data_IF_079788189569
#
_entry.id   IF_079788189569
#
_cell.length_a   1.000
_cell.length_b   1.000
_cell.length_c   1.000
_cell.angle_alpha   90.00
_cell.angle_beta   90.00
_cell.angle_gamma   90.00
#
_symmetry.space_group_name_H-M   'P 1'
#
loop_
_entity.id
_entity.type
_entity.pdbx_description
1 polymer ?
#
# COMPACT_ATOMS: atom_id res chain seq x y z
N UNK A 1 44.99 32.28 7.45
CA UNK A 1 45.60 31.20 6.66
C UNK A 1 44.43 30.16 7.28
N UNK A 2 43.73 29.59 6.26
CA UNK A 2 43.39 27.77 6.39
C UNK A 2 42.19 27.30 7.09
N UNK A 3 41.24 28.54 6.51
CA UNK A 3 39.57 27.92 6.74
C UNK A 3 39.53 26.49 6.23
N UNK A 4 38.73 25.42 7.35
CA UNK A 4 38.12 24.02 7.13
C UNK A 4 36.91 23.99 7.15
N UNK A 5 35.84 23.65 6.05
CA UNK A 5 35.19 23.53 6.10
C UNK A 5 34.56 22.02 6.25
N UNK A 6 33.85 22.04 7.01
CA UNK A 6 32.79 20.44 7.13
C UNK A 6 31.33 20.93 6.61
N UNK A 7 30.83 20.88 5.53
CA UNK A 7 29.85 20.48 4.53
C UNK A 7 29.63 18.86 4.23
N UNK A 8 28.56 18.30 5.12
CA UNK A 8 28.69 17.45 4.47
C UNK A 8 27.06 16.67 4.89
N UNK A 9 26.33 16.50 4.86
CA UNK A 9 25.34 16.19 4.70
C UNK A 9 24.19 15.76 3.29
N UNK A 10 24.64 15.19 2.34
CA UNK A 10 23.91 15.07 0.79
C UNK A 10 23.24 14.51 1.13
N UNK A 11 21.70 15.12 0.66
CA UNK A 11 20.43 14.42 -0.17
C UNK A 11 20.76 13.59 -0.74
N UNK A 12 20.27 12.12 -0.71
CA UNK A 12 19.85 11.21 -1.65
C UNK A 12 18.67 11.45 -2.69
N UNK A 13 18.77 12.52 -3.22
CA UNK A 13 18.17 12.56 -4.55
C UNK A 13 18.27 12.01 -5.55
N UNK A 14 18.03 10.79 -5.89
CA UNK A 14 18.36 9.89 -6.89
C UNK A 14 18.44 10.51 -8.37
N UNK A 15 19.43 11.10 -8.59
CA UNK A 15 19.61 11.62 -10.52
C UNK A 15 20.34 10.38 -10.78
N UNK A 16 19.56 9.11 -11.02
CA UNK A 16 20.39 8.31 -12.23
C UNK A 16 20.28 8.87 -13.52
N UNK A 17 21.56 9.46 -13.86
CA UNK A 17 21.90 9.45 -15.39
C UNK A 17 21.38 8.43 -16.32
N UNK A 18 20.84 9.21 -17.30
CA UNK A 18 20.07 8.41 -18.90
C UNK A 18 21.50 8.56 -19.55
N UNK A 19 22.34 7.46 -19.26
CA UNK A 19 23.03 7.12 -20.44
C UNK A 19 22.32 6.27 -21.37
N UNK A 20 22.29 6.22 -22.59
CA UNK A 20 21.84 5.63 -23.88
C UNK A 20 22.45 4.14 -23.68
N UNK A 21 21.88 3.37 -23.15
CA UNK A 21 22.75 1.96 -23.67
C UNK A 21 21.91 0.65 -24.33
N UNK A 22 22.28 0.98 -25.88
CA UNK A 22 21.42 -0.26 -26.67
C UNK A 22 21.22 -1.25 -25.54
N UNK A 23 19.84 -1.99 -25.91
CA UNK A 23 19.01 -3.04 -25.07
C UNK A 23 19.38 -4.02 -25.76
N UNK A 24 20.97 -4.90 -25.91
CA UNK A 24 20.84 -6.41 -26.17
C UNK A 24 19.61 -6.85 -25.20
N UNK A 25 19.15 -7.93 -26.18
CA UNK A 25 18.27 -8.85 -26.00
C UNK A 25 18.39 -10.08 -25.47
N UNK A 26 18.63 -10.04 -23.70
CA UNK A 26 19.16 -11.41 -23.11
C UNK A 26 17.92 -12.47 -23.40
N UNK A 27 17.51 -13.13 -24.44
CA UNK A 27 16.69 -13.98 -24.21
C UNK A 27 17.11 -15.25 -22.84
N UNK A 28 16.37 -14.55 -21.67
CA UNK A 28 16.51 -15.69 -20.44
C UNK A 28 14.88 -16.05 -20.22
N UNK A 29 15.39 -17.67 -20.94
CA UNK A 29 13.96 -18.32 -20.68
C UNK A 29 13.39 -18.31 -18.99
N UNK A 30 12.53 -17.18 -18.77
CA UNK A 30 11.75 -17.37 -17.78
C UNK A 30 10.96 -18.54 -17.50
N UNK A 31 10.99 -19.52 -16.34
CA UNK A 31 10.12 -20.06 -16.33
C UNK A 31 8.19 -19.98 -16.23
N UNK A 32 7.60 -20.96 -16.58
CA UNK A 32 6.22 -20.05 -16.91
C UNK A 32 5.25 -20.24 -16.09
N UNK A 33 5.52 -20.74 -15.21
CA UNK A 33 5.28 -22.01 -14.39
C UNK A 33 4.05 -21.44 -13.03
N UNK A 34 3.82 -19.84 -12.71
CA UNK A 34 2.93 -19.79 -11.51
C UNK A 34 1.29 -19.61 -11.78
N UNK A 35 1.14 -19.15 -13.26
CA UNK A 35 -0.72 -19.28 -12.72
C UNK A 35 -1.11 -19.92 -13.75
N UNK A 36 -0.18 -20.67 -14.79
CA UNK A 36 -0.77 -21.80 -15.16
C UNK A 36 -1.40 -23.24 -15.46
N UNK A 37 -1.40 -23.32 -13.43
CA UNK A 37 -1.37 -24.78 -12.81
C UNK A 37 -2.96 -24.58 -12.67
N UNK A 38 -3.27 -22.90 -12.53
CA UNK A 38 -4.45 -22.76 -11.37
C UNK A 38 -5.73 -23.17 -12.12
N UNK A 39 -5.79 -23.18 -13.66
CA UNK A 39 -6.89 -23.20 -14.42
C UNK A 39 -6.66 -24.48 -15.51
N UNK A 40 -5.85 -25.48 -15.86
CA UNK A 40 -6.04 -26.25 -16.71
C UNK A 40 -5.19 -27.58 -16.05
N UNK A 41 -6.25 -28.26 -15.38
CA UNK A 41 -6.18 -29.50 -15.15
C UNK A 41 -7.27 -30.37 -16.67
N UNK A 42 -7.18 -30.52 -17.97
CA UNK A 42 -8.68 -31.31 -18.75
C UNK A 42 -7.15 -31.96 -19.16
N UNK A 43 -7.13 -33.24 -19.13
CA UNK A 43 -6.68 -34.13 -20.15
C UNK A 43 -7.22 -34.06 -21.71
N UNK A 44 -6.14 -33.76 -22.44
CA UNK A 44 -6.59 -34.48 -23.94
C UNK A 44 -5.33 -35.38 -24.52
N UNK A 45 -4.73 -36.28 -24.64
CA UNK A 45 -3.72 -37.55 -25.29
C UNK A 45 -4.30 -36.72 -26.48
N UNK A 46 -3.51 -36.36 -27.71
CA UNK A 46 -3.04 -37.25 -28.79
C UNK A 46 -2.24 -36.00 -29.79
N UNK A 47 -1.22 -36.09 -30.31
CA UNK A 47 -0.99 -37.02 -31.10
C UNK A 47 0.16 -36.01 -32.17
N UNK A 48 1.23 -36.84 -32.79
CA UNK A 48 2.37 -36.22 -33.24
C UNK A 48 1.87 -35.75 -34.52
N UNK A 49 2.79 -34.32 -34.88
CA UNK A 49 3.39 -34.94 -36.34
C UNK A 49 4.33 -33.53 -36.52
N UNK A 50 5.55 -33.86 -36.43
CA UNK A 50 6.52 -33.22 -37.02
C UNK A 50 6.24 -32.54 -38.86
N UNK A 51 6.40 -31.00 -38.67
CA UNK A 51 6.98 -30.59 -39.99
C UNK A 51 7.87 -28.93 -39.59
N UNK A 52 9.05 -29.30 -40.36
CA UNK A 52 9.72 -28.31 -40.41
C UNK A 52 9.61 -27.45 -41.84
N UNK A 53 9.56 -25.93 -41.89
CA UNK A 53 9.80 -25.02 -42.90
C UNK A 53 10.78 -23.76 -42.53
N UNK A 54 11.54 -23.72 -42.62
CA UNK A 54 12.43 -22.85 -42.79
C UNK A 54 11.88 -21.77 -43.96
N UNK A 55 12.74 -20.51 -43.96
CA UNK A 55 13.04 -19.67 -45.26
C UNK A 55 11.72 -19.04 -45.96
N UNK A 56 11.25 -17.43 -46.04
CA UNK A 56 11.15 -17.08 -47.11
C UNK A 56 11.11 -15.67 -46.50
N UNK A 57 12.68 -14.86 -46.68
CA UNK A 57 12.03 -13.31 -48.31
C UNK A 57 11.90 -12.30 -47.32
N UNK A 58 12.27 -11.33 -46.97
CA UNK A 58 12.81 -9.65 -47.02
C UNK A 58 12.11 -9.31 -48.55
N UNK A 59 10.70 -8.48 -48.70
CA UNK A 59 10.64 -7.64 -49.69
C UNK A 59 10.48 -6.57 -49.10
N UNK A 60 10.91 -5.60 -49.38
CA UNK A 60 10.76 -4.14 -49.03
C UNK A 60 9.57 -3.34 -49.92
N UNK A 61 9.13 -2.50 -49.34
CA UNK A 61 8.18 -1.70 -49.71
C UNK A 61 8.40 -0.36 -49.04
N UNK A 62 9.03 0.40 -49.80
CA UNK A 62 9.38 1.99 -49.76
C UNK A 62 7.81 2.53 -50.38
N UNK A 63 7.28 3.63 -49.23
CA UNK A 63 6.16 4.41 -50.10
C UNK A 63 6.40 5.43 -48.98
N UNK A 64 5.99 6.33 -50.45
CA UNK A 64 6.24 7.82 -50.06
C UNK A 64 5.60 8.53 -49.43
N UNK A 65 6.21 10.06 -48.76
CA UNK A 65 6.05 10.88 -48.05
C UNK A 65 5.05 12.05 -48.90
N UNK A 66 3.58 12.39 -49.08
CA UNK A 66 3.03 12.85 -49.33
C UNK A 66 3.17 14.41 -48.37
N UNK A 67 3.41 15.43 -48.40
CA UNK A 67 3.03 16.75 -47.80
C UNK A 67 1.75 17.25 -47.06
N UNK A 68 1.64 17.27 -46.53
CA UNK A 68 0.45 17.99 -45.52
C UNK A 68 0.40 19.07 -45.80
N UNK A 69 -0.68 20.15 -46.12
CA UNK A 69 -1.26 21.18 -46.53
C UNK A 69 -0.88 21.72 -45.64
N UNK A 70 -0.75 22.62 -45.36
CA UNK A 70 -1.19 23.99 -43.95
C UNK A 70 -2.53 24.14 -44.01
N UNK A 71 -3.38 24.28 -43.58
CA UNK A 71 -4.55 24.61 -43.20
C UNK A 71 -4.42 25.84 -42.04
N UNK A 72 -4.93 26.83 -42.66
CA UNK A 72 -4.79 28.55 -41.96
C UNK A 72 -5.74 28.48 -40.92
N UNK A 73 -4.93 28.75 -39.70
CA UNK A 73 -6.55 29.08 -38.63
C UNK A 73 -7.45 30.47 -39.06
N UNK A 74 -8.77 30.13 -38.75
CA UNK A 74 -9.61 31.09 -38.48
C UNK A 74 -9.62 31.91 -37.41
N UNK A 75 -9.22 33.26 -36.95
CA UNK A 75 -9.32 34.44 -36.53
C UNK A 75 -10.59 34.45 -35.77
N UNK A 76 -10.67 34.39 -34.65
CA UNK A 76 -12.15 34.31 -33.45
C UNK A 76 -11.76 35.55 -33.23
N UNK A 77 -12.96 36.51 -33.66
CA UNK A 77 -13.06 38.38 -33.38
C UNK A 77 -13.71 38.07 -32.00
N UNK A 78 -12.67 38.81 -30.73
CA UNK A 78 -13.03 39.09 -29.89
C UNK A 78 -14.52 39.97 -29.65
N UNK A 79 -15.45 39.99 -28.75
CA UNK A 79 -16.72 40.67 -28.84
C UNK A 79 -16.02 41.51 -27.38
N UNK A 80 -16.06 42.27 -27.35
CA UNK A 80 -15.93 43.16 -25.73
C UNK A 80 -17.41 42.71 -24.83
N UNK A 81 -17.07 42.72 -23.56
CA UNK A 81 -18.15 42.64 -22.77
C UNK A 81 -18.06 43.89 -22.28
N UNK A 82 -19.42 44.13 -21.80
CA UNK A 82 -19.56 45.93 -21.04
C UNK A 82 -18.77 45.88 -19.79
N UNK A 83 -18.58 46.97 -19.43
CA UNK A 83 -17.95 47.27 -17.97
C UNK A 83 -18.72 46.44 -16.82
N UNK A 84 -18.14 45.57 -15.70
CA UNK A 84 -18.80 45.28 -14.74
C UNK A 84 -18.94 46.50 -13.65
N UNK A 85 -20.14 47.06 -12.99
CA UNK A 85 -20.02 48.30 -11.63
C UNK A 85 -19.56 47.34 -10.89
N UNK A 86 -18.33 48.14 -10.39
CA UNK A 86 -18.36 47.65 -8.27
C UNK A 86 -19.30 48.01 -7.56
N UNK A 87 -19.62 47.47 -7.07
CA UNK A 87 -20.66 47.46 -6.05
C UNK A 87 -20.01 47.81 -4.83
N UNK A 88 -19.77 49.09 -3.86
CA UNK A 88 -18.91 49.39 -2.80
C UNK A 88 -19.94 48.81 -1.93
N UNK A 89 -19.08 48.35 -1.04
CA UNK A 89 -19.53 47.58 0.38
C UNK A 89 -20.24 48.42 1.07
N UNK A 90 -21.69 47.82 1.89
CA UNK A 90 -22.50 49.06 2.83
C UNK A 90 -21.96 48.32 4.19
N UNK A 91 -21.27 49.41 4.95
CA UNK A 91 -21.23 49.51 6.23
C UNK A 91 -21.99 48.79 7.41
N UNK A 92 -22.34 47.96 7.55
CA UNK A 92 -23.06 48.11 8.57
C UNK A 92 -22.90 48.98 9.93
N UNK A 93 -24.00 49.75 10.68
CA UNK A 93 -23.74 50.57 11.80
C UNK A 93 -22.99 49.56 12.91
N UNK A 94 -22.10 50.41 13.55
CA UNK A 94 -21.25 49.97 14.97
C UNK A 94 -22.51 50.38 15.66
N UNK A 95 -22.80 49.50 16.33
CA UNK A 95 -23.02 50.10 18.17
C UNK A 95 -22.13 50.19 19.09
N UNK A 96 -22.08 50.85 20.03
CA UNK A 96 -20.63 50.85 20.98
C UNK A 96 -21.00 50.13 21.84
N UNK A 97 -20.16 49.25 22.41
CA UNK A 97 -20.79 48.26 23.24
C UNK A 97 -19.97 48.72 24.32
N UNK A 98 -19.88 49.34 25.27
CA UNK A 98 -19.79 49.76 26.66
C UNK A 98 -18.60 48.52 27.18
N UNK A 99 -17.59 47.93 27.07
CA UNK A 99 -17.01 46.92 28.13
C UNK A 99 -16.71 47.29 29.49
N UNK A 100 -17.65 46.77 30.24
CA UNK A 100 -17.29 46.78 31.84
C UNK A 100 -15.68 46.42 31.74
N UNK A 101 -14.65 46.32 32.62
CA UNK A 101 -13.51 45.82 33.03
C UNK A 101 -13.53 44.67 33.83
N UNK A 102 -13.58 43.60 33.37
CA UNK A 102 -13.50 42.31 34.01
C UNK A 102 -12.49 41.88 34.77
N UNK A 103 -11.78 41.81 36.41
CA UNK A 103 -10.54 41.54 36.73
C UNK A 103 -10.15 40.48 35.93
N UNK A 104 -8.99 40.35 35.11
CA UNK A 104 -8.00 39.51 34.84
C UNK A 104 -7.44 38.54 36.15
N UNK A 105 -8.11 37.99 36.54
CA UNK A 105 -7.32 36.31 36.97
C UNK A 105 -5.95 36.23 36.39
N UNK A 106 -5.00 36.46 36.82
CA UNK A 106 -3.69 35.92 36.91
C UNK A 106 -3.65 34.76 36.65
N UNK A 107 -3.39 33.79 35.71
CA UNK A 107 -3.53 32.47 35.58
C UNK A 107 -2.27 32.02 36.06
N UNK A 108 -1.81 31.65 37.07
CA UNK A 108 -1.07 31.00 38.06
C UNK A 108 -1.11 30.28 37.10
N UNK A 109 0.22 29.62 36.28
CA UNK A 109 0.69 28.53 35.33
C UNK A 109 1.12 27.55 36.37
N UNK A 110 -0.02 26.55 36.82
CA UNK A 110 0.25 25.25 37.16
C UNK A 110 1.09 24.34 36.41
N UNK A 111 2.69 24.61 36.87
CA UNK A 111 3.36 23.84 36.03
C UNK A 111 2.95 22.15 36.40
N UNK A 112 2.16 21.93 35.61
CA UNK A 112 1.91 20.25 35.97
C UNK A 112 3.37 19.53 35.41
N UNK A 113 3.39 18.57 36.75
CA UNK A 113 4.35 17.27 36.50
C UNK A 113 4.61 16.93 35.23
N UNK A 114 3.52 16.59 34.62
CA UNK A 114 2.75 15.78 33.42
C UNK A 114 3.26 16.69 31.97
N UNK A 115 4.34 18.22 32.04
CA UNK A 115 4.69 18.10 30.94
C UNK A 115 5.69 17.81 29.88
N UNK A 116 6.67 17.23 31.05
CA UNK A 116 7.92 16.57 30.64
C UNK A 116 7.51 15.23 29.61
N UNK A 117 6.47 14.51 30.28
CA UNK A 117 6.38 12.85 29.72
C UNK A 117 5.59 13.06 28.84
N UNK A 118 4.91 14.23 27.98
CA UNK A 118 4.05 14.34 27.24
C UNK A 118 5.12 15.58 26.13
N UNK A 119 6.51 15.65 26.34
CA UNK A 119 7.22 16.35 25.30
C UNK A 119 7.71 15.56 24.62
N UNK A 120 7.52 15.45 23.19
CA UNK A 120 8.05 15.13 21.68
C UNK A 120 8.67 16.47 20.87
N UNK A 121 9.38 15.36 20.23
CA UNK A 121 10.53 16.51 19.24
C UNK A 121 9.93 17.31 18.17
N UNK A 122 9.64 18.08 17.55
CA UNK A 122 9.11 18.87 16.56
C UNK A 122 10.32 18.42 15.39
N UNK A 123 10.03 17.34 14.93
CA UNK A 123 10.95 16.42 13.47
C UNK A 123 11.29 17.37 11.93
N UNK A 124 9.91 18.41 12.33
CA UNK A 124 10.25 19.58 10.72
C UNK A 124 10.89 20.88 11.23
N UNK A 125 11.25 20.68 12.38
CA UNK A 125 11.80 22.06 12.88
C UNK A 125 13.25 22.60 12.02
N UNK A 126 14.47 21.48 11.25
CA UNK A 126 15.05 21.73 10.73
C UNK A 126 14.99 22.35 9.13
N UNK A 127 13.54 21.72 8.72
CA UNK A 127 13.09 21.63 7.40
C UNK A 127 12.54 22.98 6.36
N UNK A 128 12.45 24.29 7.78
CA UNK A 128 11.19 25.21 8.08
C UNK A 128 12.34 26.35 7.14
N UNK A 129 13.44 25.97 6.56
CA UNK A 129 14.01 27.28 5.56
C UNK A 129 14.02 26.57 4.20
N UNK A 130 14.00 25.07 4.51
CA UNK A 130 13.48 24.26 2.72
C UNK A 130 12.20 24.59 2.41
N UNK A 131 11.76 25.16 1.14
CA UNK A 131 10.48 25.36 0.57
C UNK A 131 9.95 24.07 -0.13
N UNK A 132 11.27 23.18 -0.90
CA UNK A 132 10.84 22.19 -1.41
C UNK A 132 10.32 20.61 -0.45
N UNK A 133 10.49 20.86 1.00
CA UNK A 133 9.88 19.80 1.62
C UNK A 133 8.74 20.03 2.49
N UNK A 134 8.01 21.45 1.90
CA UNK A 134 6.47 21.49 2.51
C UNK A 134 6.39 21.46 4.09
N UNK A 135 7.09 21.56 4.72
CA UNK A 135 7.21 21.27 6.02
C UNK A 135 6.18 21.92 7.10
N UNK A 136 5.77 23.23 6.79
CA UNK A 136 4.68 23.84 6.94
C UNK A 136 3.24 23.47 6.91
N UNK A 137 2.92 22.64 5.76
CA UNK A 137 1.61 21.70 5.51
C UNK A 137 1.73 20.28 5.95
N UNK A 138 3.14 19.82 6.50
CA UNK A 138 3.42 18.49 6.72
C UNK A 138 2.20 17.69 7.55
N UNK A 139 2.13 18.29 8.80
CA UNK A 139 1.40 17.60 10.02
C UNK A 139 -0.45 17.82 9.05
N UNK A 140 -1.15 18.87 8.40
CA UNK A 140 -2.34 19.04 7.81
C UNK A 140 -2.23 17.60 6.12
N UNK A 141 -1.11 17.29 5.89
CA UNK A 141 -1.14 16.56 4.50
C UNK A 141 -1.31 14.88 5.22
N UNK A 142 -0.81 14.70 6.47
CA UNK A 142 -0.88 13.24 7.21
C UNK A 142 -1.76 13.16 8.14
N UNK A 143 -2.91 14.37 8.10
CA UNK A 143 -4.31 13.80 9.10
C UNK A 143 -5.20 13.83 7.53
N UNK A 144 -5.05 14.56 6.65
CA UNK A 144 -6.13 14.15 5.35
C UNK A 144 -5.51 12.83 4.77
N UNK A 145 -3.97 12.54 4.96
CA UNK A 145 -3.93 10.90 4.42
C UNK A 145 -4.73 10.06 5.22
N UNK A 146 -4.71 10.25 6.51
CA UNK A 146 -5.71 9.31 7.38
C UNK A 146 -7.03 9.42 7.48
N UNK A 147 -8.02 10.79 7.22
CA UNK A 147 -8.76 10.61 6.57
C UNK A 147 -9.12 10.09 5.19
N UNK A 148 -8.27 9.87 4.94
CA UNK A 148 -8.47 8.80 3.52
C UNK A 148 -8.27 7.77 3.52
N UNK A 149 -7.52 7.09 4.59
CA UNK A 149 -7.91 5.36 5.14
C UNK A 149 -9.09 5.66 5.26
N UNK A 150 -9.42 5.87 6.15
CA UNK A 150 -11.12 5.98 6.50
C UNK A 150 -11.89 6.18 5.52
N UNK A 151 -11.98 6.78 5.09
CA UNK A 151 -12.76 6.91 3.19
C UNK A 151 -12.64 5.43 2.38
N UNK A 152 -11.51 4.46 2.57
CA UNK A 152 -10.94 4.13 1.36
C UNK A 152 -10.69 2.43 2.12
N UNK A 153 -11.47 2.08 3.12
CA UNK A 153 -11.34 0.80 3.84
C UNK A 153 -11.49 -0.48 2.92
N UNK A 154 -10.03 -1.45 3.23
CA UNK A 154 -10.47 -2.84 2.83
C UNK A 154 -11.06 -3.37 3.80
N UNK A 155 -12.39 -3.83 3.81
CA UNK A 155 -12.80 -5.03 4.85
C UNK A 155 -12.05 -6.35 5.28
N UNK A 156 -12.44 -6.83 6.04
CA UNK A 156 -11.74 -8.36 6.91
C UNK A 156 -12.75 -9.08 5.95
N UNK A 157 -12.22 -9.77 5.71
CA UNK A 157 -12.63 -11.22 5.13
C UNK A 157 -13.33 -10.51 3.97
N UNK A 158 -12.91 -9.58 2.99
CA UNK A 158 -13.79 -9.47 1.79
C UNK A 158 -14.07 -10.70 0.82
N UNK A 159 -12.87 -11.03 0.75
CA UNK A 159 -12.80 -12.36 -0.30
C UNK A 159 -13.62 -13.47 0.24
N UNK A 160 -14.97 -13.43 1.43
CA UNK A 160 -15.77 -14.67 1.89
C UNK A 160 -17.03 -14.58 1.22
N UNK A 161 -16.93 -15.74 0.66
CA UNK A 161 -17.67 -16.20 -0.12
C UNK A 161 -18.19 -16.13 -1.75
N UNK A 162 -16.89 -15.52 -2.33
CA UNK A 162 -16.93 -14.87 -3.61
C UNK A 162 -15.95 -16.44 -4.25
N UNK A 163 -16.10 -16.44 -5.88
CA UNK A 163 -14.85 -17.28 -6.49
C UNK A 163 -13.50 -17.01 -6.55
N UNK A 164 -13.16 -15.71 -5.80
CA UNK A 164 -11.50 -15.72 -6.18
C UNK A 164 -11.32 -15.94 -4.14
N UNK A 165 -9.91 -16.79 -4.64
CA UNK A 165 -9.88 -17.21 -3.12
C UNK A 165 -8.65 -16.69 -1.96
N UNK A 166 -8.34 -16.48 -0.86
CA UNK A 166 -7.03 -15.22 -0.65
C UNK A 166 -6.25 -16.17 -1.04
N UNK A 167 -5.57 -17.38 -1.22
CA UNK A 167 -4.44 -18.20 -1.73
C UNK A 167 -4.49 -17.90 -3.44
N UNK A 168 -5.77 -17.47 -3.95
CA UNK A 168 -5.34 -16.90 -5.38
C UNK A 168 -4.75 -15.54 -5.68
N UNK A 169 -5.51 -14.95 -4.99
CA UNK A 169 -4.73 -13.39 -4.89
C UNK A 169 -3.49 -13.27 -4.44
N UNK A 170 -3.05 -14.07 -3.06
CA UNK A 170 -1.67 -14.26 -2.81
C UNK A 170 -0.70 -14.84 -4.41
N UNK A 171 -0.90 -15.81 -5.23
CA UNK A 171 -0.51 -15.91 -6.13
C UNK A 171 -0.24 -14.91 -7.34
N UNK A 172 -1.65 -14.51 -7.46
CA UNK A 172 -1.36 -13.38 -7.84
C UNK A 172 -0.76 -12.24 -7.68
N UNK A 173 -0.42 -11.19 -6.99
CA UNK A 173 0.54 -10.62 -6.23
C UNK A 173 2.01 -11.33 -6.35
N UNK A 174 1.99 -12.36 -5.80
CA UNK A 174 3.68 -12.56 -6.07
C UNK A 174 4.05 -12.39 -7.41
N UNK A 175 3.41 -13.12 -8.57
CA UNK A 175 3.78 -12.66 -9.76
C UNK A 175 3.16 -11.18 -10.30
N UNK A 176 2.89 -10.62 -9.47
CA UNK A 176 2.94 -9.19 -9.94
C UNK A 176 4.36 -8.12 -9.29
N UNK A 177 4.81 -8.75 -8.19
CA UNK A 177 5.87 -8.07 -8.01
C UNK A 177 7.13 -8.06 -8.75
N UNK A 178 7.07 -9.84 -9.44
CA UNK A 178 7.97 -10.12 -10.50
C UNK A 178 7.78 -9.36 -12.03
N UNK A 179 6.75 -8.59 -12.27
CA UNK A 179 6.18 -8.06 -13.48
C UNK A 179 6.78 -6.60 -12.82
N UNK A 180 6.27 -6.47 -11.97
CA UNK A 180 6.94 -5.18 -11.47
C UNK A 180 8.41 -4.72 -11.42
N UNK A 181 9.28 -5.64 -11.06
CA UNK A 181 10.71 -5.70 -11.67
C UNK A 181 10.40 -5.57 -12.52
N UNK A 182 10.11 -6.47 -13.65
CA UNK A 182 10.27 -6.24 -15.24
C UNK A 182 10.14 -5.25 -15.76
N UNK A 183 8.89 -4.92 -15.18
CA UNK A 183 8.64 -3.19 -15.71
C UNK A 183 9.86 -1.69 -15.51
N UNK A 184 10.45 -2.25 -14.21
CA UNK A 184 11.20 -1.30 -13.50
C UNK A 184 10.64 -0.26 -12.35
N UNK A 185 9.26 -0.66 -12.32
CA UNK A 185 8.16 0.84 -11.80
C UNK A 185 8.66 1.11 -11.01
N UNK A 186 7.76 2.47 -9.55
CA UNK A 186 8.16 2.76 -8.40
C UNK A 186 7.68 1.51 -7.82
N UNK A 187 7.93 2.38 -6.43
CA UNK A 187 7.01 1.00 -5.74
C UNK A 187 5.92 1.45 -5.61
N UNK A 188 5.72 3.13 -5.37
CA UNK A 188 4.71 3.29 -4.79
C UNK A 188 3.74 2.91 -5.87
N UNK A 189 3.43 2.52 -7.33
CA UNK A 189 3.01 1.78 -8.46
C UNK A 189 2.59 0.59 -7.93
N UNK A 190 3.61 -0.16 -7.25
CA UNK A 190 2.88 -1.93 -6.70
C UNK A 190 2.21 -1.67 -5.57
N UNK A 191 2.39 -0.80 -4.47
CA UNK A 191 1.50 -0.50 -3.45
C UNK A 191 0.23 0.38 -4.25
N UNK A 192 -0.12 1.30 -4.94
CA UNK A 192 -1.38 1.35 -5.49
C UNK A 192 -1.78 0.42 -6.24
N UNK A 193 -1.04 -0.57 -7.14
CA UNK A 193 -1.82 -1.74 -8.06
C UNK A 193 -2.15 -2.59 -7.03
N UNK A 194 -1.93 -2.95 -5.72
CA UNK A 194 -2.48 -3.83 -4.90
C UNK A 194 -3.73 -3.61 -4.17
N UNK A 195 -3.59 -2.07 -3.86
CA UNK A 195 -4.58 -1.30 -3.51
C UNK A 195 -6.04 -1.48 -4.55
N UNK A 196 -5.74 -1.18 -5.42
CA UNK A 196 -6.22 -1.14 -7.16
C UNK A 196 -7.62 -2.98 -6.56
N UNK A 197 -6.71 -3.56 -6.85
CA UNK A 197 -7.33 -5.22 -6.76
C UNK A 197 -7.69 -5.69 -5.72
N UNK A 198 -7.46 -4.61 -4.63
CA UNK A 198 -8.18 -5.32 -3.28
C UNK A 198 -9.42 -4.92 -3.01
N UNK A 199 -9.38 -3.38 -3.44
CA UNK A 199 -10.86 -2.72 -3.57
C UNK A 199 -11.47 -3.03 -4.71
N UNK A 200 -10.93 -3.13 -6.09
CA UNK A 200 -11.91 -3.55 -6.64
C UNK A 200 -12.53 -5.30 -6.21
N UNK A 201 -11.60 -5.88 -6.14
CA UNK A 201 -12.47 -7.23 -5.83
C UNK A 201 -12.88 -7.74 -4.60
N UNK A 202 -12.95 -6.57 -3.49
CA UNK A 202 -13.82 -6.51 -2.60
C UNK A 202 -15.33 -5.66 -3.28
N UNK A 203 -15.56 -4.92 -4.51
CA UNK A 203 -16.84 -4.20 -4.99
C UNK A 203 -17.55 -4.75 -5.91
N UNK A 204 -17.05 -5.61 -6.85
CA UNK A 204 -16.91 -6.37 -7.70
C UNK A 204 -17.08 -7.86 -7.76
N UNK A 205 -18.14 -8.47 -7.23
CA UNK A 205 -17.92 -9.98 -6.43
C UNK A 205 -17.90 -11.21 -7.59
N UNK A 206 -17.71 -10.56 -9.17
CA UNK A 206 -18.69 -11.17 -10.63
C UNK A 206 -17.24 -11.55 -11.02
N UNK A 207 -16.16 -11.74 -10.41
CA UNK A 207 -15.04 -11.82 -11.18
C UNK A 207 -14.93 -13.44 -11.50
N UNK A 208 -14.28 -13.88 -12.58
CA UNK A 208 -14.46 -15.34 -12.46
C UNK A 208 -12.46 -15.39 -12.68
N UNK A 209 -12.06 -16.49 -11.84
CA UNK A 209 -11.26 -17.05 -11.82
C UNK A 209 -10.06 -16.95 -12.34
N UNK A 210 -10.44 -17.32 -14.48
CA UNK A 210 -10.08 -17.34 -15.62
C UNK A 210 -9.37 -15.20 -15.61
N UNK A 211 -10.29 -14.49 -15.23
CA UNK A 211 -9.99 -13.29 -15.47
C UNK A 211 -8.89 -12.62 -14.46
N UNK A 212 -8.64 -13.50 -12.96
CA UNK A 212 -8.28 -12.80 -12.14
C UNK A 212 -6.87 -12.18 -12.41
N UNK A 213 -6.14 -12.57 -13.28
CA UNK A 213 -4.79 -12.26 -13.87
C UNK A 213 -4.89 -10.65 -14.39
N UNK A 214 -6.13 -11.05 -15.23
CA UNK A 214 -6.24 -9.60 -16.28
C UNK A 214 -6.80 -8.72 -15.22
N UNK A 215 -7.73 -8.69 -14.05
CA UNK A 215 -7.75 -7.70 -13.12
C UNK A 215 -6.07 -7.21 -12.57
N UNK A 216 -5.56 -8.03 -12.49
CA UNK A 216 -3.88 -7.93 -11.92
C UNK A 216 -3.24 -6.89 -12.49
N UNK A 217 -3.11 -7.33 -14.08
CA UNK A 217 -2.17 -6.33 -15.31
C UNK A 217 -2.87 -4.94 -15.85
N UNK A 218 -4.41 -5.02 -15.53
CA UNK A 218 -4.94 -3.88 -15.60
C UNK A 218 -4.82 -2.97 -14.55
N UNK A 219 -4.81 -3.27 -13.07
CA UNK A 219 -4.81 -2.93 -11.79
C UNK A 219 -3.17 -2.04 -12.11
N UNK A 220 -2.41 -3.17 -12.68
CA UNK A 220 -1.09 -2.64 -12.33
C UNK A 220 -0.47 -1.25 -14.09
N UNK A 221 -2.10 -1.92 -14.68
CA UNK A 221 -2.15 -0.40 -15.97
C UNK A 221 -2.01 0.72 -15.74
N UNK A 222 -3.60 0.96 -14.68
CA UNK A 222 -3.82 1.88 -14.09
C UNK A 222 -3.17 2.63 -13.48
N UNK A 223 -2.01 1.68 -12.16
CA UNK A 223 -1.55 2.52 -11.05
C UNK A 223 -0.56 3.18 -11.52
N UNK A 224 0.07 2.04 -12.95
CA UNK A 224 1.82 2.76 -13.44
C UNK A 224 1.24 4.46 -14.53
N UNK A 225 -0.01 4.65 -15.14
CA UNK A 225 -0.67 5.84 -15.25
C UNK A 225 -1.25 7.07 -14.26
N UNK A 226 -0.91 6.50 -13.11
CA UNK A 226 -1.41 7.55 -11.90
C UNK A 226 0.19 7.96 -11.43
N UNK A 227 1.01 6.89 -11.18
CA UNK A 227 2.04 7.39 -10.29
C UNK A 227 3.59 7.39 -11.01
N UNK A 228 3.52 6.91 -12.37
CA UNK A 228 4.89 6.65 -13.35
C UNK A 228 4.89 8.45 -14.16
N UNK A 229 5.67 9.05 -14.30
CA UNK A 229 6.33 9.85 -15.27
C UNK A 229 6.25 8.86 -16.71
N UNK A 230 6.45 8.13 -16.97
CA UNK A 230 6.63 7.15 -18.41
C UNK A 230 5.86 5.89 -17.92
N UNK A 231 4.67 5.40 -18.20
CA UNK A 231 3.83 4.31 -18.56
C UNK A 231 4.61 3.77 -19.48
N UNK A 232 4.46 2.20 -19.47
CA UNK A 232 4.69 0.73 -20.42
C UNK A 232 3.36 1.36 -21.32
N UNK A 233 3.40 0.81 -22.02
CA UNK A 233 2.19 0.43 -23.45
C UNK A 233 1.33 -0.48 -22.87
N UNK A 234 0.08 0.01 -23.49
CA UNK A 234 -0.59 -1.51 -23.09
C UNK A 234 -0.35 -2.84 -23.81
N UNK A 235 0.15 -2.97 -25.12
CA UNK A 235 1.14 -3.96 -25.29
C UNK A 235 1.89 -4.57 -24.29
N UNK A 236 2.78 -3.66 -24.06
CA UNK A 236 3.32 -4.55 -22.90
C UNK A 236 2.66 -5.41 -21.92
N UNK A 237 1.58 -4.84 -21.51
CA UNK A 237 0.83 -5.67 -20.29
C UNK A 237 0.18 -6.77 -21.39
N UNK A 238 0.05 -7.00 -22.27
CA UNK A 238 -0.58 -7.64 -23.28
C UNK A 238 0.65 -8.89 -23.23
N UNK A 239 1.88 -8.14 -23.77
CA UNK A 239 3.08 -9.54 -23.67
C UNK A 239 3.18 -10.11 -22.47
N UNK A 240 3.30 -9.50 -21.39
CA UNK A 240 3.90 -9.93 -19.88
C UNK A 240 2.38 -11.20 -20.11
N UNK A 241 1.48 -10.70 -20.47
CA UNK A 241 0.45 -11.91 -20.33
C UNK A 241 1.03 -13.50 -21.23
N UNK A 242 1.83 -13.48 -22.22
CA UNK A 242 1.65 -14.28 -23.35
C UNK A 242 0.40 -14.41 -23.99
N UNK A 243 0.32 -12.96 -24.36
CA UNK A 243 -0.58 -12.69 -25.29
C UNK A 243 -2.14 -13.30 -24.93
N UNK A 244 -2.37 -14.35 -23.40
CA UNK A 244 -3.65 -14.71 -22.75
C UNK A 244 -4.77 -13.98 -23.02
N UNK A 245 -4.34 -12.41 -23.13
CA UNK A 245 -5.80 -11.10 -23.31
C UNK A 245 -5.24 -10.24 -24.47
N UNK A 246 -6.45 -9.73 -24.99
CA UNK A 246 -5.98 -8.76 -26.12
C UNK A 246 -5.96 -7.29 -25.46
N UNK A 247 -5.54 -6.96 -26.17
CA UNK A 247 -5.53 -4.98 -25.54
C UNK A 247 -7.21 -4.46 -25.36
N UNK A 248 -7.96 -5.29 -26.23
CA UNK A 248 -9.73 -4.96 -25.77
C UNK A 248 -9.75 -4.87 -24.70
N UNK A 249 -9.58 -6.46 -24.34
CA UNK A 249 -10.09 -7.34 -22.80
C UNK A 249 -9.25 -6.30 -21.88
N UNK A 250 -7.67 -5.59 -21.66
CA UNK A 250 -7.25 -4.55 -21.15
C UNK A 250 -7.77 -3.35 -20.98
N UNK A 251 -7.99 -2.86 -21.93
CA UNK A 251 -9.06 -1.24 -22.13
C UNK A 251 -10.66 -1.75 -21.69
N UNK A 252 -11.31 -2.61 -21.72
CA UNK A 252 -12.92 -3.12 -21.13
C UNK A 252 -12.46 -3.25 -19.71
N UNK A 253 -11.52 -3.83 -19.23
CA UNK A 253 -10.91 -4.29 -17.62
C UNK A 253 -10.41 -2.97 -17.12
N UNK A 254 -10.19 -1.88 -17.89
CA UNK A 254 -9.59 -0.79 -17.18
C UNK A 254 -10.96 0.23 -16.93
N UNK A 255 -11.75 0.16 -18.23
CA UNK A 255 -12.78 0.74 -17.70
C UNK A 255 -13.62 0.21 -16.87
N UNK A 256 -14.06 -1.30 -16.31
CA UNK A 256 -15.06 -2.02 -15.84
C UNK A 256 -14.32 -1.18 -14.34
N UNK A 257 -12.69 -1.34 -13.66
CA UNK A 257 -12.61 -1.40 -12.89
C UNK A 257 -12.28 0.50 -12.41
N UNK A 258 -12.42 1.40 -12.93
CA UNK A 258 -11.81 2.62 -13.00
C UNK A 258 -13.74 3.19 -12.82
N UNK A 259 -14.35 3.03 -13.52
CA UNK A 259 -15.64 2.88 -12.70
C UNK A 259 -16.21 2.34 -11.63
N UNK A 260 -15.78 0.97 -11.26
CA UNK A 260 -16.30 0.45 -10.30
C UNK A 260 -15.66 1.48 -8.84
N UNK A 261 -14.51 1.62 -8.81
CA UNK A 261 -13.70 2.85 -7.49
C UNK A 261 -14.29 3.95 -7.97
N UNK A 262 -15.57 4.06 -8.67
CA UNK A 262 -15.52 5.68 -8.92
C UNK A 262 -14.78 6.94 -9.08
N UNK A 263 -13.38 6.36 -10.29
CA UNK A 263 -12.26 7.03 -10.44
C UNK A 263 -11.54 7.75 -8.77
N UNK A 264 -11.57 6.97 -8.17
CA UNK A 264 -10.87 7.19 -6.40
C UNK A 264 -10.15 6.85 -6.22
N UNK A 265 -8.43 6.89 -6.76
CA UNK A 265 -7.29 6.10 -6.11
C UNK A 265 -6.55 6.71 -5.46
N UNK A 266 -7.36 7.79 -4.61
CA UNK A 266 -6.32 8.37 -3.37
C UNK A 266 -6.14 7.59 -2.14
N UNK A 267 -6.28 6.02 -2.21
CA UNK A 267 -6.34 5.29 -0.95
C UNK A 267 -4.44 5.79 -0.52
N UNK A 268 -4.30 6.08 0.55
CA UNK A 268 -2.77 6.53 1.09
C UNK A 268 -2.04 4.98 1.13
N UNK A 269 -0.31 5.10 0.60
CA UNK A 269 0.21 4.07 0.91
C UNK A 269 1.10 3.76 2.42
N UNK A 270 1.28 2.56 2.41
CA UNK A 270 2.26 2.46 3.76
C UNK A 270 3.90 2.95 4.04
N UNK A 271 4.24 3.24 2.52
CA UNK A 271 5.18 4.34 2.59
C UNK A 271 5.73 5.47 2.55
N UNK A 272 4.28 6.26 2.74
CA UNK A 272 4.41 7.66 3.22
C UNK A 272 4.27 8.13 4.25
N UNK A 273 3.45 7.02 5.04
CA UNK A 273 3.57 6.60 6.51
C UNK A 273 4.98 6.34 7.11
N UNK A 274 5.43 5.50 6.57
CA UNK A 274 7.09 4.79 7.09
C UNK A 274 7.76 5.86 6.67
N UNK A 275 7.95 6.77 5.47
CA UNK A 275 8.85 7.86 5.94
C UNK A 275 8.87 8.26 6.94
N UNK A 276 7.60 8.91 7.17
CA UNK A 276 7.09 9.76 8.32
C UNK A 276 7.69 9.34 9.55
N UNK A 277 7.39 8.04 10.16
CA UNK A 277 7.59 7.63 11.03
C UNK A 277 9.26 7.19 11.43
N UNK A 278 9.85 6.51 10.39
CA UNK A 278 11.15 6.82 10.32
C UNK A 278 11.93 8.30 10.75
N UNK A 279 11.45 9.24 9.86
CA UNK A 279 12.21 10.33 10.67
C UNK A 279 11.69 10.72 12.01
N UNK A 280 10.57 10.39 12.60
CA UNK A 280 10.48 10.44 14.38
C UNK A 280 11.24 9.87 14.77
N UNK A 281 11.36 8.44 14.72
CA UNK A 281 11.92 7.82 15.47
C UNK A 281 13.64 7.31 14.93
N UNK A 282 14.20 8.49 14.07
CA UNK A 282 15.67 8.70 14.11
C UNK A 282 15.73 7.33 13.47
N UNK A 283 15.49 6.94 12.84
CA UNK A 283 14.97 5.27 12.06
C UNK A 283 16.91 5.34 10.83
N UNK A 284 17.45 4.66 11.33
CA UNK A 284 19.34 4.31 10.04
C UNK A 284 18.44 3.87 8.58
N UNK A 285 19.14 4.03 7.76
CA UNK A 285 18.72 3.53 6.41
C UNK A 285 18.71 2.02 6.75
N UNK A 286 18.90 1.22 7.23
CA UNK A 286 18.78 -0.28 7.59
C UNK A 286 17.09 -0.68 8.40
N UNK A 287 17.19 0.23 9.28
CA UNK A 287 15.60 -0.03 10.01
C UNK A 287 14.82 0.24 8.78
N UNK A 288 14.69 1.31 8.26
CA UNK A 288 13.69 2.15 7.00
C UNK A 288 13.66 0.58 5.77
N UNK A 289 15.03 0.02 5.41
CA UNK A 289 14.91 -1.06 4.74
C UNK A 289 14.16 -2.05 4.94
N UNK A 290 14.04 -2.41 6.21
CA UNK A 290 14.15 -4.03 7.01
C UNK A 290 12.31 -3.30 6.78
N UNK A 291 12.08 -2.26 7.86
CA UNK A 291 10.14 -1.99 7.24
C UNK A 291 9.55 -2.06 5.61
N UNK A 292 10.43 -1.52 4.80
CA UNK A 292 10.03 -1.61 3.26
C UNK A 292 9.92 -3.12 3.11
N UNK A 293 10.42 -4.08 3.33
CA UNK A 293 10.73 -5.50 3.26
C UNK A 293 9.45 -6.14 3.89
N UNK A 294 9.42 -5.72 5.08
CA UNK A 294 7.88 -6.13 6.14
C UNK A 294 6.87 -5.99 5.03
N UNK A 295 7.00 -4.71 4.68
CA UNK A 295 5.94 -4.00 4.34
C UNK A 295 5.15 -4.91 2.97
N UNK A 296 6.12 -4.74 1.65
CA UNK A 296 5.87 -5.40 1.00
C UNK A 296 5.96 -6.82 1.00
N UNK A 297 6.40 -7.69 2.16
CA UNK A 297 6.00 -8.92 2.24
C UNK A 297 4.39 -9.05 2.58
N UNK A 298 3.93 -8.33 3.26
CA UNK A 298 2.38 -7.88 3.69
C UNK A 298 1.67 -7.72 2.80
N UNK A 299 1.95 -7.50 1.17
CA UNK A 299 0.98 -7.06 0.19
C UNK A 299 0.72 -8.55 -0.36
N UNK A 300 1.42 -9.40 0.27
CA UNK A 300 1.12 -11.17 -0.84
C UNK A 300 -0.06 -11.87 0.36
N UNK A 301 0.06 -10.88 1.70
CA UNK A 301 -0.65 -11.82 2.97
C UNK A 301 -2.22 -11.01 2.97
N UNK A 302 -3.19 -11.58 2.65
CA UNK A 302 -4.53 -11.30 2.44
C UNK A 302 -4.94 -11.24 3.81
N UNK A 303 -4.33 -11.81 5.35
CA UNK A 303 -5.06 -12.01 6.41
C UNK A 303 -4.46 -10.44 6.98
N UNK A 304 -3.34 -9.29 6.60
CA UNK A 304 -2.85 -8.23 6.97
C UNK A 304 -3.62 -7.20 5.98
N UNK A 305 -4.21 -7.26 5.03
CA UNK A 305 -4.62 -6.50 3.84
C UNK A 305 -5.70 -5.33 4.61
N UNK A 306 -6.28 -5.68 5.53
CA UNK A 306 -7.87 -5.09 5.79
C UNK A 306 -6.94 -4.05 7.01
N UNK A 307 -5.67 -4.10 7.50
CA UNK A 307 -5.22 -3.27 8.53
C UNK A 307 -5.17 -1.52 7.72
N UNK A 308 -5.19 -0.37 8.32
CA UNK A 308 -5.20 0.48 8.09
C UNK A 308 -3.44 0.95 7.51
N UNK A 309 -2.95 1.62 6.53
CA UNK A 309 -1.70 1.88 5.81
C UNK A 309 -0.83 2.08 6.79
N UNK A 310 -1.54 3.41 7.20
CA UNK A 310 -0.82 3.87 8.78
C UNK A 310 0.20 2.88 9.80
N UNK A 311 -1.34 2.17 10.13
CA UNK A 311 -1.24 1.42 11.39
C UNK A 311 -0.11 -0.01 10.90
N UNK A 312 -0.11 -0.62 9.70
CA UNK A 312 1.06 -1.83 9.26
C UNK A 312 2.61 -0.82 9.38
N UNK A 313 2.27 0.36 8.64
CA UNK A 313 3.84 1.04 8.53
C UNK A 313 4.61 1.23 9.87
N UNK A 314 3.62 1.51 11.08
CA UNK A 314 4.44 1.75 12.45
C UNK A 314 4.74 0.23 12.79
N UNK A 315 3.94 -1.00 13.01
CA UNK A 315 4.32 -2.09 12.94
C UNK A 315 5.56 -2.35 12.43
N UNK A 316 5.67 -2.64 11.44
CA UNK A 316 7.20 -2.95 10.69
C UNK A 316 8.13 -2.09 11.02
N UNK A 317 7.61 -0.97 11.56
CA UNK A 317 9.11 -0.25 11.88
C UNK A 317 9.47 -0.38 13.36
N UNK A 318 8.40 -0.34 13.91
CA UNK A 318 7.79 -1.07 15.30
C UNK A 318 9.45 -2.51 15.35
N UNK A 319 8.96 -3.83 14.15
CA UNK A 319 9.44 -4.76 14.34
C UNK A 319 11.09 -4.63 13.92
N UNK A 320 11.08 -3.26 13.26
CA UNK A 320 12.39 -3.51 12.51
C UNK A 320 13.69 -2.73 13.62
N UNK A 321 12.73 -1.65 14.47
CA UNK A 321 13.82 -1.31 15.80
C UNK A 321 13.96 -2.33 16.91
N UNK A 322 12.99 -3.52 16.79
CA UNK A 322 13.19 -5.03 18.05
C UNK A 322 14.22 -5.45 17.84
N UNK A 323 14.03 -5.60 16.22
CA UNK A 323 15.04 -6.83 16.12
C UNK A 323 16.16 -6.08 15.58
N UNK A 324 16.78 -5.17 14.81
CA UNK A 324 17.80 -4.69 14.76
C UNK A 324 18.65 -4.31 15.56
N UNK A 325 18.02 -3.20 16.70
CA UNK A 325 18.37 -2.60 17.46
C UNK A 325 19.14 -1.27 16.83
N UNK A 326 19.35 -0.23 18.14
CA UNK A 326 19.80 0.87 18.14
C UNK A 326 21.35 0.39 18.72
N UNK A 327 22.50 0.51 18.03
CA UNK A 327 23.73 0.37 18.60
C UNK A 327 24.20 1.13 19.82
N UNK A 328 23.39 2.20 19.86
CA UNK A 328 24.39 3.73 20.86
C UNK A 328 23.25 3.43 22.26
N UNK A 329 22.00 2.59 22.35
CA UNK A 329 21.14 2.86 23.25
C UNK A 329 20.62 2.05 24.54
N UNK A 330 21.65 1.72 25.52
CA UNK A 330 21.49 1.08 26.71
C UNK A 330 19.99 1.12 27.34
N UNK A 331 19.03 1.85 27.08
CA UNK A 331 17.87 2.01 27.55
C UNK A 331 16.90 2.11 25.97
N UNK A 332 16.08 1.25 25.68
CA UNK A 332 15.13 0.26 25.04
C UNK A 332 13.88 1.13 25.05
N UNK A 333 13.52 2.37 24.60
CA UNK A 333 12.51 3.07 24.66
C UNK A 333 11.79 2.45 22.94
N UNK A 334 11.81 1.13 22.64
CA UNK A 334 11.59 0.96 20.99
C UNK A 334 10.21 2.22 20.43
N UNK A 335 9.23 2.67 21.21
CA UNK A 335 8.61 3.64 20.64
C UNK A 335 8.50 4.92 21.16
N UNK A 336 8.86 5.76 21.27
CA UNK A 336 9.30 6.78 21.77
C UNK A 336 7.86 7.92 21.51
N UNK A 337 7.72 8.59 23.07
CA UNK A 337 6.74 9.65 22.91
C UNK A 337 6.74 10.76 21.32
N UNK A 338 7.69 10.87 20.67
CA UNK A 338 7.70 11.27 19.56
C UNK A 338 7.03 10.48 18.45
N UNK A 339 7.50 9.24 18.90
CA UNK A 339 6.76 8.09 17.83
C UNK A 339 4.97 7.95 17.85
N UNK A 340 4.49 8.19 18.69
CA UNK A 340 3.27 8.36 19.67
C UNK A 340 2.86 9.30 18.93
N UNK A 341 3.14 10.59 19.10
CA UNK A 341 2.46 11.66 18.80
C UNK A 341 2.31 11.91 17.46
N UNK A 342 3.15 11.48 16.37
CA UNK A 342 3.10 11.26 14.94
C UNK A 342 2.61 10.13 14.33
N UNK A 343 2.33 9.11 14.96
CA UNK A 343 2.09 8.05 14.78
C UNK A 343 0.00 7.75 15.18
N UNK A 344 -0.03 8.54 16.14
CA UNK A 344 -1.52 8.57 16.68
C UNK A 344 -1.54 6.98 17.70
N UNK A 345 -0.45 5.78 17.63
CA UNK A 345 -0.85 4.21 17.80
C UNK A 345 0.30 4.35 19.24
N UNK A 346 0.02 3.95 19.90
CA UNK A 346 0.60 3.81 20.79
C UNK A 346 1.22 2.46 21.22
N UNK A 347 2.40 1.46 21.54
CA UNK A 347 2.79 0.32 21.78
C UNK A 347 1.91 -0.72 21.44
N UNK A 348 0.65 -0.51 22.54
CA UNK A 348 -0.34 -1.47 22.68
C UNK A 348 -1.14 -1.57 21.43
N UNK A 349 -1.27 -0.45 20.30
CA UNK A 349 -2.16 -0.61 19.50
C UNK A 349 -1.02 -1.38 18.44
N UNK A 350 -0.29 -0.88 17.93
CA UNK A 350 0.91 -1.61 17.34
C UNK A 350 1.69 -3.25 17.54
N UNK A 351 1.51 -3.73 18.62
CA UNK A 351 1.84 -5.14 18.99
C UNK A 351 1.24 -6.04 18.56
N UNK A 352 -0.05 -5.84 18.52
CA UNK A 352 -1.18 -7.49 17.56
C UNK A 352 -0.83 -7.35 16.30
N UNK A 353 -0.55 -6.26 15.46
CA UNK A 353 0.07 -6.08 14.19
C UNK A 353 1.46 -6.64 14.09
N UNK A 354 1.89 -5.89 14.93
CA UNK A 354 3.53 -6.50 15.06
C UNK A 354 3.45 -8.31 14.90
N UNK A 355 2.66 -8.53 15.93
CA UNK A 355 2.63 -10.13 16.31
C UNK A 355 2.22 -10.98 15.05
N UNK A 356 1.32 -10.15 14.39
CA UNK A 356 0.84 -11.04 13.08
C UNK A 356 1.34 -10.63 12.32
N UNK A 357 2.47 -9.71 11.61
CA UNK A 357 3.42 -9.61 10.81
C UNK A 357 4.87 -10.83 11.04
N UNK A 358 5.13 -10.81 12.27
CA UNK A 358 5.72 -11.73 12.91
C UNK A 358 5.75 -13.32 12.56
N UNK A 359 3.89 -13.88 13.08
CA UNK A 359 4.26 -14.74 12.34
C UNK A 359 3.93 -15.09 11.08
N UNK A 360 3.63 -13.99 10.19
CA UNK A 360 3.70 -14.46 8.72
C UNK A 360 5.54 -14.65 8.50
N UNK A 361 6.10 -13.76 8.60
CA UNK A 361 7.58 -13.10 8.22
C UNK A 361 8.39 -14.98 8.96
N UNK A 362 8.25 -15.56 9.64
CA UNK A 362 9.02 -16.70 10.06
C UNK A 362 8.70 -18.14 9.16
N UNK A 363 7.56 -17.59 8.47
CA UNK A 363 7.60 -19.04 7.37
C UNK A 363 8.23 -18.16 6.27
N UNK A 364 9.03 -17.76 6.18
CA UNK A 364 9.05 -17.32 4.26
C UNK A 364 10.09 -17.68 3.81
N UNK A 365 11.21 -18.94 4.38
CA UNK A 365 11.92 -19.94 3.62
C UNK A 365 10.61 -20.91 3.34
N UNK A 366 9.72 -21.28 3.71
CA UNK A 366 8.85 -22.92 3.50
C UNK A 366 7.77 -21.94 2.19
N UNK A 367 7.45 -20.79 2.30
CA UNK A 367 6.73 -20.29 1.55
C UNK A 367 6.79 -20.16 0.12
N UNK A 368 5.53 -20.20 -0.90
CA UNK A 368 5.11 -20.61 -2.10
C UNK A 368 6.00 -19.83 -2.92
N UNK A 369 5.37 -18.54 -1.96
CA UNK A 369 5.89 -17.08 -2.21
C UNK A 369 6.48 -16.18 -2.32
N UNK A 370 7.84 -16.41 -3.20
CA UNK A 370 9.20 -15.80 -3.17
C UNK A 370 9.57 -14.68 -4.03
N UNK A 371 8.77 -13.71 -4.78
CA UNK A 371 9.30 -12.74 -5.34
C UNK A 371 9.91 -11.67 -4.52
N UNK A 372 9.08 -11.16 -3.42
CA UNK A 372 9.51 -10.17 -2.79
C UNK A 372 10.91 -10.72 -1.72
N UNK A 373 10.74 -11.61 -1.08
CA UNK A 373 12.06 -12.44 -0.52
C UNK A 373 13.43 -12.35 -1.67
N UNK A 374 13.07 -12.90 -2.71
CA UNK A 374 13.96 -12.69 -4.34
C UNK A 374 14.65 -11.37 -4.26
N UNK A 375 13.86 -10.27 -4.68
CA UNK A 375 13.94 -8.79 -4.78
C UNK A 375 14.72 -8.17 -3.62
N UNK A 376 14.36 -7.95 -2.33
CA UNK A 376 15.51 -7.94 -1.19
C UNK A 376 16.71 -8.70 -0.89
N UNK A 377 17.23 -9.57 -1.91
CA UNK A 377 18.48 -10.49 -1.55
C UNK A 377 19.48 -9.73 -2.64
N UNK A 378 19.19 -8.67 -3.14
CA UNK A 378 19.80 -7.68 -4.11
C UNK A 378 20.39 -6.59 -2.90
N UNK A 379 21.72 -6.38 -3.78
CA UNK A 379 22.77 -5.52 -2.62
C UNK A 379 22.00 -3.79 -2.39
N UNK A 380 21.67 -3.47 -3.87
CA UNK A 380 20.44 -2.07 -3.36
C UNK A 380 19.37 -1.75 -2.31
N UNK A 381 19.20 -3.40 -1.59
CA UNK A 381 18.42 -3.78 -1.03
C UNK A 381 19.16 -4.27 0.43
N UNK A 382 19.99 -3.58 0.46
CA UNK A 382 21.13 -4.24 1.67
C UNK A 382 20.82 -5.41 1.60
N UNK A 383 20.35 -6.61 0.84
CA UNK A 383 20.39 -7.98 1.28
C UNK A 383 19.38 -8.40 2.39
N UNK A 384 18.62 -7.64 2.89
CA UNK A 384 17.52 -7.46 4.20
C UNK A 384 17.21 -8.71 4.17
N UNK A 385 16.64 -9.68 3.18
CA UNK A 385 15.73 -10.50 3.33
C UNK A 385 16.87 -11.56 3.48
N UNK A 386 18.04 -11.81 3.87
CA UNK A 386 18.78 -13.02 4.16
C UNK A 386 19.55 -12.97 5.48
N UNK A 387 18.92 -11.63 5.99
CA UNK A 387 19.62 -11.37 7.66
C UNK A 387 19.46 -12.33 8.76
N UNK A 388 20.38 -12.69 9.36
CA UNK A 388 19.92 -13.41 10.39
C UNK A 388 18.68 -13.04 11.11
N UNK A 389 18.53 -11.81 11.74
CA UNK A 389 17.36 -11.53 12.63
C UNK A 389 15.92 -12.00 12.14
N UNK A 390 15.79 -12.61 10.86
CA UNK A 390 14.83 -13.06 10.55
C UNK A 390 14.65 -14.74 11.33
N UNK A 391 16.01 -15.35 11.82
CA UNK A 391 15.48 -16.03 12.94
C UNK A 391 16.27 -15.99 14.09
N UNK A 392 15.64 -14.70 14.36
CA UNK A 392 16.19 -14.44 15.85
C UNK A 392 15.13 -15.36 17.19
N UNK A 393 15.51 -15.43 18.29
CA UNK A 393 14.69 -16.18 18.93
C UNK A 393 13.37 -15.13 19.44
N UNK A 394 13.61 -13.47 19.02
CA UNK A 394 12.85 -12.39 19.92
C UNK A 394 11.91 -12.58 18.88
N UNK A 395 12.07 -12.67 17.18
CA UNK A 395 10.85 -12.79 16.31
C UNK A 395 9.96 -13.66 16.33
N UNK A 396 11.10 -14.74 17.14
CA UNK A 396 10.17 -16.15 17.42
C UNK A 396 9.14 -16.52 18.61
N UNK A 397 9.22 -15.34 19.47
CA UNK A 397 8.82 -15.04 21.14
C UNK A 397 7.66 -14.66 20.17
N UNK A 398 8.09 -13.43 19.45
CA UNK A 398 6.78 -12.16 19.70
C UNK A 398 5.63 -13.18 18.65
N UNK A 399 5.85 -13.88 17.41
CA UNK A 399 5.18 -15.15 16.94
C UNK A 399 4.43 -15.90 17.47
N UNK A 400 4.79 -15.96 18.23
CA UNK A 400 3.80 -17.23 19.47
C UNK A 400 3.26 -16.83 19.79
N UNK A 401 3.33 -15.43 20.26
CA UNK A 401 2.22 -15.07 21.37
C UNK A 401 1.00 -14.25 20.22
N UNK A 402 1.32 -14.30 19.16
CA UNK A 402 0.27 -14.08 17.94
C UNK A 402 -0.63 -15.19 18.18
N UNK A 403 -0.30 -16.40 17.82
CA UNK A 403 -0.76 -18.04 17.59
C UNK A 403 -1.62 -18.15 18.95
N UNK A 404 -0.89 -17.86 20.12
CA UNK A 404 -1.41 -18.00 21.54
C UNK A 404 -2.69 -17.43 21.90
N UNK A 405 -2.92 -16.19 20.97
CA UNK A 405 -3.61 -15.12 21.22
C UNK A 405 -4.77 -15.55 20.58
N UNK A 406 -4.63 -16.17 19.18
CA UNK A 406 -5.45 -16.67 18.23
C UNK A 406 -6.09 -18.03 18.70
N UNK A 407 -5.69 -18.77 19.45
CA UNK A 407 -6.21 -19.87 19.77
C UNK A 407 -6.71 -19.57 20.87
N UNK A 408 -6.29 -18.51 21.80
CA UNK A 408 -7.47 -17.85 23.24
C UNK A 408 -8.87 -17.66 22.39
N UNK A 409 -8.69 -16.60 21.24
CA UNK A 409 -9.81 -16.18 20.62
C UNK A 409 -10.79 -17.23 20.22
N UNK A 410 -10.48 -17.79 19.47
CA UNK A 410 -10.83 -19.30 18.88
C UNK A 410 -11.50 -19.95 20.15
N UNK A 411 -11.10 -20.39 21.21
CA UNK A 411 -11.69 -21.05 22.11
C UNK A 411 -12.84 -20.20 22.39
N UNK A 412 -12.23 -19.02 23.05
CA UNK A 412 -13.92 -17.79 23.52
C UNK A 412 -14.70 -18.31 22.66
N UNK A 413 -14.85 -17.81 21.25
CA UNK A 413 -15.75 -17.55 19.95
C UNK A 413 -16.45 -19.02 20.23
N UNK A 414 -15.80 -20.28 20.45
CA UNK A 414 -17.00 -21.92 20.61
C UNK A 414 -17.53 -21.72 21.51
N UNK A 415 -16.94 -21.58 22.99
CA UNK A 415 -17.54 -21.16 24.07
C UNK A 415 -19.14 -20.21 24.17
N UNK A 416 -18.82 -19.27 23.35
CA UNK A 416 -19.95 -18.63 23.44
C UNK A 416 -20.74 -19.18 22.63
N UNK A 417 -20.88 -19.48 21.35
CA UNK A 417 -21.58 -20.19 20.52
C UNK A 417 -22.41 -21.30 21.34
N UNK A 418 -21.65 -22.38 21.36
CA UNK A 418 -22.10 -23.24 22.44
C UNK A 418 -22.72 -22.69 23.53
N UNK A 419 -22.37 -21.66 24.10
CA UNK A 419 -23.54 -20.87 25.20
C UNK A 419 -25.07 -20.56 24.59
N UNK A 420 -24.60 -19.87 23.60
CA UNK A 420 -26.14 -19.18 22.27
C UNK A 420 -27.12 -20.32 22.36
N UNK A 421 -26.22 -21.58 22.01
CA UNK A 421 -27.00 -22.58 21.09
C UNK A 421 -27.61 -23.44 22.33
N UNK A 422 -27.09 -23.10 23.82
CA UNK A 422 -27.36 -23.97 24.92
C UNK A 422 -29.22 -23.03 25.15
N UNK A 423 -28.69 -21.95 25.10
CA UNK A 423 -29.82 -20.31 25.71
C UNK A 423 -30.80 -20.88 25.04
N UNK A 424 -30.59 -20.90 23.50
CA UNK A 424 -32.05 -21.12 22.46
C UNK A 424 -32.63 -22.45 22.77
N UNK A 425 -31.63 -23.60 23.35
CA UNK A 425 -32.38 -25.00 23.44
C UNK A 425 -33.12 -24.92 25.00
N UNK A 426 -33.32 -24.07 25.67
CA UNK A 426 -33.62 -23.90 27.01
C UNK A 426 -34.62 -22.75 26.89
N UNK A 427 -34.73 -21.78 25.84
CA UNK A 427 -36.14 -20.87 25.69
C UNK A 427 -37.01 -21.59 24.92
N UNK A 428 -36.39 -22.58 24.00
CA UNK A 428 -37.18 -23.19 22.69
C UNK A 428 -37.99 -24.45 23.63
N UNK A 429 -37.71 -24.95 25.07
CA UNK A 429 -38.25 -26.13 25.62
C UNK A 429 -39.12 -25.57 26.43
N UNK A 430 -38.61 -24.04 26.83
CA UNK A 430 -39.86 -23.23 27.89
C UNK A 430 -41.12 -23.12 27.12
N UNK A 431 -40.72 -22.59 25.85
CA UNK A 431 -41.85 -22.13 24.69
C UNK A 431 -43.04 -23.49 24.73
N UNK A 432 -42.56 -24.66 24.45
CA UNK A 432 -43.11 -25.86 24.28
C UNK A 432 -43.85 -26.37 25.17
N UNK A 433 -43.07 -25.80 26.68
CA UNK A 433 -43.81 -26.69 27.98
C UNK A 433 -45.07 -25.40 28.38
N UNK A 434 -44.51 -24.49 27.78
CA UNK A 434 -45.43 -23.28 28.11
C UNK A 434 -47.30 -23.57 27.58
N UNK A 435 -46.97 -23.84 25.82
CA UNK A 435 -47.73 -24.07 24.85
C UNK A 435 -48.58 -25.63 25.19
N UNK A 436 -48.06 -26.41 25.63
CA UNK A 436 -48.48 -27.86 25.99
C UNK A 436 -49.84 -27.31 27.82
N UNK A 437 -49.15 -26.44 28.58
CA UNK A 437 -49.73 -26.16 29.62
C UNK A 437 -51.03 -25.37 29.14
N UNK A 438 -50.99 -24.59 28.22
CA UNK A 438 -52.22 -23.41 27.92
C UNK A 438 -53.38 -24.33 27.18
N UNK A 439 -52.83 -25.27 26.84
CA UNK A 439 -53.94 -26.35 25.99
C UNK A 439 -54.27 -27.66 26.55
N UNK A 440 -53.43 -27.68 28.22
CA UNK A 440 -54.84 -28.53 29.08
C UNK A 440 -55.31 -27.52 29.95
#
# INVERSE_FOLDING_TARGET
MALRNRTGLTHIVNQENVKNTKVNAISGKVKRAALGEIGNKVSTQRGVDHIDKTSLLLKDKKKAIVPVKQISEPTVKVSEKPPVQVVKPVQKPVVPHVANPVPVLEKKEVESFSSDLLSFEDIDAEDKGNLTLVSIYTNDIYEYLRTLESKFPIKKGYLLGQAITSKMRSVLIDWIVEVHQQFHLTQETLYLTVAIIDRFLQDYRKIDKKRLQLVGITAMFIASKYEEMYTPDVNDFVYITDNTYTKVEVLQMEILIVKTLDYSFGRPLPLHFLRRYSKAGKALSIHHTFAKYLLEYCLVHYEVSHYPPSLIAAAALYLAFVLIGNDDNKEKVVWTNTLVHYSTYTTNDILPVAQQIASIIINVDKSSHQAVRKKYTQTKFMKISTRPEFKSPILLAIAKAHDKAKENHTKQAEAKQKKEKRDYLYSSLTLCNNLIKNNM
#
